data_IF_889254079276
#
_entry.id   IF_889254079276
#
_cell.length_a   1.000
_cell.length_b   1.000
_cell.length_c   1.000
_cell.angle_alpha   90.00
_cell.angle_beta   90.00
_cell.angle_gamma   90.00
#
_symmetry.space_group_name_H-M   'P 1'
#
loop_
_entity.id
_entity.type
_entity.pdbx_description
1 polymer ?
#
# COMPACT_ATOMS: atom_id res chain seq x y z
N UNK A 1 -17.75 28.98 2.25
CA UNK A 1 -18.52 29.08 1.03
C UNK A 1 -17.78 27.53 0.05
N UNK A 2 -18.27 26.23 0.71
CA UNK A 2 -18.14 24.80 0.10
C UNK A 2 -18.56 24.03 0.77
N UNK A 3 -19.83 24.02 1.55
CA UNK A 3 -21.11 23.63 1.90
C UNK A 3 -22.07 23.03 0.27
N UNK A 4 -21.66 24.36 -0.90
CA UNK A 4 -22.55 24.45 -2.05
C UNK A 4 -21.91 23.95 -3.08
N UNK A 5 -21.11 23.16 -3.00
CA UNK A 5 -19.85 22.88 -3.98
C UNK A 5 -20.11 21.68 -3.64
N UNK A 6 -20.46 20.59 -2.84
CA UNK A 6 -20.83 19.34 -2.32
C UNK A 6 -21.87 18.72 -2.68
N UNK A 7 -22.98 19.63 -3.19
CA UNK A 7 -24.04 19.29 -3.84
C UNK A 7 -24.18 19.14 -5.14
N UNK A 8 -22.71 19.45 -5.90
CA UNK A 8 -22.66 19.92 -7.16
C UNK A 8 -22.22 18.51 -7.85
N UNK A 9 -21.20 17.70 -7.33
CA UNK A 9 -20.72 16.78 -7.42
C UNK A 9 -21.47 15.64 -7.15
N UNK A 10 -22.25 14.67 -7.74
CA UNK A 10 -22.83 13.76 -7.27
C UNK A 10 -22.14 12.56 -6.80
N UNK A 11 -21.08 12.77 -5.93
CA UNK A 11 -20.02 11.80 -5.30
C UNK A 11 -21.71 10.46 -4.66
N UNK A 12 -20.81 9.34 -5.36
CA UNK A 12 -22.27 8.10 -5.15
C UNK A 12 -21.41 7.71 -3.50
N UNK A 13 -21.86 6.93 -2.88
CA UNK A 13 -21.59 6.49 -2.01
C UNK A 13 -19.91 5.67 -1.80
N UNK A 14 -19.43 4.79 -3.31
CA UNK A 14 -18.64 4.30 -3.61
C UNK A 14 -17.42 4.64 -4.32
N UNK A 15 -17.70 6.57 -4.24
CA UNK A 15 -16.31 7.53 -4.62
C UNK A 15 -15.53 7.86 -3.71
N UNK A 16 -14.31 7.53 -3.69
CA UNK A 16 -13.08 7.97 -2.60
C UNK A 16 -12.49 9.54 -3.31
N UNK A 17 -12.39 10.46 -2.83
CA UNK A 17 -11.60 12.02 -3.20
C UNK A 17 -10.48 11.78 -2.13
N UNK A 18 -9.62 11.81 -3.03
CA UNK A 18 -7.74 11.89 -2.61
C UNK A 18 -7.18 12.62 -3.21
N UNK A 19 -6.32 13.81 -3.23
CA UNK A 19 -5.25 13.99 -3.71
C UNK A 19 -4.46 13.39 -4.63
N UNK A 20 -3.40 14.19 -5.12
CA UNK A 20 -2.48 13.26 -6.32
C UNK A 20 -1.53 12.95 -5.45
N UNK A 21 -1.32 13.73 -4.33
CA UNK A 21 -0.28 12.94 -3.63
C UNK A 21 -0.71 11.92 -2.52
N UNK A 22 -1.57 11.61 -2.44
CA UNK A 22 -2.10 10.61 -1.36
C UNK A 22 -2.03 9.13 -2.41
N UNK A 23 -2.71 9.46 -3.40
CA UNK A 23 -2.17 8.50 -4.65
C UNK A 23 -0.73 8.24 -5.09
N UNK A 24 -0.03 8.73 -4.99
CA UNK A 24 0.86 8.65 -5.80
C UNK A 24 1.67 7.63 -3.97
N UNK A 25 2.28 8.56 -2.88
CA UNK A 25 2.34 7.78 -2.18
C UNK A 25 1.88 6.49 -1.63
N UNK A 26 0.31 5.98 -1.75
CA UNK A 26 0.14 4.88 -1.51
C UNK A 26 0.96 4.11 -2.92
N UNK A 27 0.51 4.26 -3.69
CA UNK A 27 1.38 4.00 -5.20
C UNK A 27 2.88 3.11 -5.05
N UNK A 28 3.42 3.90 -4.54
CA UNK A 28 4.62 3.94 -3.79
C UNK A 28 5.04 2.69 -2.95
N UNK A 29 4.17 2.66 -1.92
CA UNK A 29 4.02 2.23 -0.88
C UNK A 29 3.46 0.17 -1.42
N UNK A 30 2.76 0.27 -2.32
CA UNK A 30 2.09 -0.84 -3.26
C UNK A 30 3.54 -1.83 -3.79
N UNK A 31 3.97 -0.49 -4.31
CA UNK A 31 5.28 -0.61 -5.54
C UNK A 31 6.51 -1.73 -3.98
N UNK A 32 7.06 -0.95 -3.59
CA UNK A 32 7.76 -1.46 -2.17
C UNK A 32 7.12 -3.12 -1.87
N UNK A 33 5.90 -2.85 -1.64
CA UNK A 33 5.66 -4.35 -1.10
C UNK A 33 5.66 -5.35 -2.01
N UNK A 34 5.47 -5.22 -3.50
CA UNK A 34 5.45 -5.61 -4.61
C UNK A 34 7.05 -6.22 -5.12
N UNK A 35 8.19 -5.33 -5.08
CA UNK A 35 9.46 -5.73 -4.83
C UNK A 35 9.91 -7.04 -3.81
N UNK A 36 9.05 -6.39 -2.30
CA UNK A 36 9.63 -7.72 -1.56
C UNK A 36 8.73 -8.80 -2.01
N UNK A 37 7.79 -8.90 -2.32
CA UNK A 37 7.04 -10.45 -2.82
C UNK A 37 8.27 -10.94 -3.60
N UNK A 38 8.49 -9.95 -4.99
CA UNK A 38 9.44 -10.76 -5.93
C UNK A 38 10.80 -11.18 -5.25
N UNK A 39 11.08 -10.53 -4.51
CA UNK A 39 12.71 -10.83 -3.57
C UNK A 39 12.46 -11.85 -2.99
N UNK A 40 10.97 -11.96 -1.90
CA UNK A 40 10.98 -13.34 -1.27
C UNK A 40 10.90 -14.60 -2.20
N UNK A 41 10.04 -14.30 -3.12
CA UNK A 41 10.33 -15.69 -4.51
C UNK A 41 11.15 -15.99 -4.62
N UNK A 42 12.35 -15.06 -4.96
CA UNK A 42 13.59 -15.98 -5.58
C UNK A 42 14.26 -16.04 -4.19
N UNK A 43 14.66 -15.79 -2.92
CA UNK A 43 14.90 -15.74 -2.06
C UNK A 43 14.91 -17.31 -1.30
N UNK A 44 13.41 -17.41 -1.22
CA UNK A 44 13.01 -19.06 -0.78
C UNK A 44 12.94 -19.97 -2.12
N UNK A 45 13.31 -19.97 -3.61
CA UNK A 45 13.13 -20.70 -4.16
C UNK A 45 14.10 -22.03 -4.23
N UNK A 46 13.23 -23.41 -3.99
CA UNK A 46 13.41 -24.55 -3.44
C UNK A 46 14.90 -24.74 -4.34
N UNK A 47 14.97 -24.44 -5.42
CA UNK A 47 16.11 -24.93 -7.03
C UNK A 47 18.02 -24.52 -5.98
N UNK A 48 17.56 -23.29 -4.94
CA UNK A 48 19.04 -23.02 -4.16
C UNK A 48 19.38 -23.37 -2.44
N UNK A 49 17.99 -24.20 -1.89
CA UNK A 49 17.97 -25.18 -0.73
C UNK A 49 18.23 -23.82 0.35
N UNK A 50 17.37 -23.12 0.41
CA UNK A 50 16.99 -21.79 1.46
C UNK A 50 17.23 -22.41 2.88
N UNK A 51 18.01 -21.24 3.78
CA UNK A 51 18.53 -21.64 5.03
C UNK A 51 16.86 -20.95 5.79
N UNK A 52 16.79 -21.66 7.13
CA UNK A 52 16.07 -21.25 8.19
C UNK A 52 16.26 -19.61 8.40
N UNK A 53 17.76 -19.23 8.08
CA UNK A 53 17.95 -17.74 7.93
C UNK A 53 17.73 -16.97 6.86
N UNK A 54 17.10 -17.28 5.93
CA UNK A 54 16.97 -16.76 4.30
C UNK A 54 15.39 -16.68 4.82
N UNK A 55 14.87 -17.43 5.27
CA UNK A 55 13.30 -17.41 5.64
C UNK A 55 12.90 -16.25 6.77
N UNK A 56 13.76 -16.35 7.78
CA UNK A 56 13.47 -15.19 8.68
C UNK A 56 13.68 -13.80 8.39
N UNK A 57 14.78 -13.45 7.51
CA UNK A 57 15.34 -12.65 6.49
C UNK A 57 13.96 -12.23 5.82
N UNK A 58 13.75 -12.98 4.66
CA UNK A 58 12.45 -12.88 3.75
C UNK A 58 10.99 -12.35 4.54
N UNK A 59 10.88 -13.12 5.64
CA UNK A 59 9.29 -13.09 6.78
C UNK A 59 9.63 -11.47 6.74
N UNK A 60 10.95 -11.27 7.74
CA UNK A 60 11.07 -9.88 8.30
C UNK A 60 11.09 -8.66 7.42
N UNK A 61 11.73 -8.98 6.06
CA UNK A 61 11.49 -8.15 5.01
C UNK A 61 10.17 -7.72 4.53
N UNK A 62 9.18 -8.86 4.24
CA UNK A 62 7.99 -8.89 4.09
C UNK A 62 7.15 -8.07 4.75
N UNK A 63 7.23 -8.24 6.18
CA UNK A 63 6.72 -7.85 7.33
C UNK A 63 7.10 -6.12 7.26
N UNK A 64 8.33 -5.76 7.11
CA UNK A 64 8.34 -4.00 6.87
C UNK A 64 8.12 -3.35 5.92
N UNK A 65 7.31 -4.38 4.39
CA UNK A 65 7.38 -3.71 3.36
C UNK A 65 5.46 -3.24 3.40
N UNK A 66 4.85 -4.44 4.48
CA UNK A 66 3.24 -4.85 4.58
C UNK A 66 2.81 -3.52 5.46
N UNK A 67 3.19 -2.98 6.43
CA UNK A 67 3.65 -2.60 7.73
C UNK A 67 2.96 -0.98 7.56
N UNK A 68 3.88 -0.41 6.39
CA UNK A 68 3.27 1.02 5.52
C UNK A 68 2.08 0.64 4.68
N UNK A 69 1.40 -0.07 4.00
CA UNK A 69 0.13 0.01 2.75
C UNK A 69 -1.10 -0.38 4.34
N UNK A 70 -0.84 -1.15 5.50
CA UNK A 70 -1.85 -1.62 6.55
C UNK A 70 -1.64 0.00 7.64
N UNK A 71 -1.07 0.56 7.80
CA UNK A 71 -1.04 1.09 8.72
C UNK A 71 -1.85 2.83 8.19
N UNK A 72 -1.92 3.38 6.47
CA UNK A 72 -2.68 4.27 6.16
C UNK A 72 -3.80 3.66 6.24
N UNK A 73 -5.20 3.88 6.39
CA UNK A 73 -6.43 3.16 6.24
C UNK A 73 -7.08 4.19 5.06
N UNK A 74 -7.40 3.80 3.82
CA UNK A 74 -7.95 4.95 2.98
C UNK A 74 -9.02 5.79 3.58
N UNK A 75 -8.67 7.18 4.03
CA UNK A 75 -9.58 8.13 4.26
C UNK A 75 -10.48 8.90 3.14
N UNK A 76 -11.57 9.16 3.19
CA UNK A 76 -11.85 10.10 2.25
C UNK A 76 -11.49 11.53 2.89
N UNK A 77 -10.37 11.92 2.20
CA UNK A 77 -10.51 13.34 2.45
C UNK A 77 -11.44 14.73 2.65
N UNK A 78 -11.65 15.08 3.71
CA UNK A 78 -12.84 16.09 4.57
C UNK A 78 -12.09 17.10 4.58
N UNK A 79 -12.03 18.10 3.23
CA UNK A 79 -11.62 19.16 3.24
C UNK A 79 -12.21 20.67 4.37
N UNK A 80 -12.02 21.16 5.09
CA UNK A 80 -12.26 22.47 5.73
C UNK A 80 -12.83 23.78 4.91
#
# INVERSE_FOLDING_TARGET
>A
MARQRASELKLSENELVMTRGELNALRDQIFVLKCAIDDVEKDLDPSIDPTTRDYRAALKWLLEAAKPVVAEPLRPSHRP
#
